data_IF_348350585331
#
_entry.id   IF_348350585331
#
_cell.length_a   1.000
_cell.length_b   1.000
_cell.length_c   1.000
_cell.angle_alpha   90.00
_cell.angle_beta   90.00
_cell.angle_gamma   90.00
#
_symmetry.space_group_name_H-M   'P 1'
#
loop_
_entity.id
_entity.type
_entity.pdbx_description
1 polymer ?
#
# COMPACT_ATOMS: atom_id res chain seq x y z
N UNK A 1 -25.05 49.60 -16.32
CA UNK A 1 -24.42 50.85 -15.87
C UNK A 1 -23.07 50.63 -15.15
N UNK A 2 -21.94 50.38 -16.65
CA UNK A 2 -21.15 51.75 -16.11
C UNK A 2 -20.06 52.36 -15.07
N UNK A 3 -18.88 52.01 -14.78
CA UNK A 3 -17.86 52.61 -15.63
C UNK A 3 -16.60 51.94 -15.07
N UNK A 4 -15.46 51.70 -16.03
CA UNK A 4 -14.23 52.26 -17.05
C UNK A 4 -13.41 53.62 -15.80
N UNK A 5 -12.54 52.94 -15.39
CA UNK A 5 -11.56 53.91 -16.21
C UNK A 5 -9.97 53.71 -15.45
N UNK A 6 -9.25 53.07 -15.69
CA UNK A 6 -8.00 53.80 -16.75
C UNK A 6 -7.36 54.91 -16.24
N UNK A 7 -6.10 54.82 -16.29
CA UNK A 7 -4.90 55.91 -16.23
C UNK A 7 -3.53 55.14 -15.81
N UNK A 8 -2.48 55.18 -16.01
CA UNK A 8 -1.61 55.78 -16.90
C UNK A 8 -0.30 56.46 -16.37
N UNK A 9 0.60 56.25 -16.54
CA UNK A 9 2.26 56.47 -16.84
C UNK A 9 2.25 57.47 -15.76
N UNK A 10 3.46 57.84 -15.01
CA UNK A 10 4.70 58.63 -15.96
C UNK A 10 6.09 58.42 -15.79
N UNK A 11 7.24 58.57 -16.49
CA UNK A 11 8.58 58.12 -16.26
C UNK A 11 9.14 59.76 -15.76
N UNK A 12 10.35 59.82 -15.24
CA UNK A 12 10.98 61.19 -15.90
C UNK A 12 12.58 60.62 -14.54
N UNK A 13 13.38 61.16 -15.68
CA UNK A 13 14.83 61.07 -16.21
C UNK A 13 14.83 62.08 -15.56
N UNK A 14 16.22 62.39 -15.05
CA UNK A 14 16.85 63.73 -14.49
C UNK A 14 18.69 63.56 -14.33
N UNK A 15 18.65 63.46 -15.73
CA UNK A 15 20.21 64.33 -15.94
C UNK A 15 21.02 65.51 -15.29
N UNK A 16 21.95 65.06 -14.37
CA UNK A 16 22.86 66.53 -14.04
C UNK A 16 24.41 65.99 -14.79
N UNK A 17 24.83 67.04 -15.67
CA UNK A 17 26.40 66.99 -15.76
C UNK A 17 26.60 68.27 -15.08
N UNK A 18 27.84 67.84 -14.26
CA UNK A 18 28.50 69.29 -14.23
C UNK A 18 30.33 69.16 -13.73
N UNK A 19 31.35 69.62 -14.63
CA UNK A 19 32.76 69.43 -14.73
C UNK A 19 32.90 70.24 -13.71
N UNK A 20 33.94 70.09 -13.47
CA UNK A 20 35.78 70.85 -13.54
C UNK A 20 36.72 69.92 -12.61
N UNK A 21 37.87 70.33 -13.18
CA UNK A 21 39.05 70.46 -12.90
C UNK A 21 39.70 69.33 -12.07
N UNK A 22 40.74 68.44 -12.49
CA UNK A 22 41.87 68.85 -12.78
C UNK A 22 42.93 68.36 -11.27
N UNK A 23 43.72 67.36 -11.66
CA UNK A 23 44.58 66.83 -11.02
C UNK A 23 45.32 65.33 -11.41
N UNK A 24 46.21 65.45 -12.72
CA UNK A 24 46.86 64.06 -12.48
C UNK A 24 47.41 63.46 -11.30
N UNK A 25 46.63 61.99 -11.21
CA UNK A 25 47.61 60.97 -10.53
C UNK A 25 47.98 59.49 -11.22
N UNK A 26 48.88 58.94 -11.24
CA UNK A 26 49.67 57.92 -12.06
C UNK A 26 48.69 56.42 -11.64
N UNK A 27 47.79 55.71 -12.92
CA UNK A 27 46.76 54.48 -12.63
C UNK A 27 47.55 53.81 -11.73
N UNK A 28 46.87 53.06 -10.89
CA UNK A 28 46.61 51.73 -9.70
C UNK A 28 46.62 51.06 -10.76
N UNK A 29 47.08 49.49 -10.77
CA UNK A 29 46.91 48.46 -11.54
C UNK A 29 45.67 47.55 -11.38
N UNK A 30 44.76 47.87 -12.21
CA UNK A 30 43.52 47.23 -12.30
C UNK A 30 43.31 45.68 -11.30
N UNK A 31 42.48 45.52 -10.72
CA UNK A 31 41.69 44.28 -9.77
C UNK A 31 41.81 43.19 -10.87
N UNK A 32 42.33 42.17 -10.73
CA UNK A 32 42.10 40.57 -11.06
C UNK A 32 40.79 40.37 -11.43
N UNK A 33 40.21 39.47 -12.64
CA UNK A 33 39.22 39.42 -12.66
C UNK A 33 38.83 38.37 -11.31
N UNK A 34 37.67 38.35 -10.68
CA UNK A 34 37.70 37.04 -9.43
C UNK A 34 37.02 35.84 -10.26
N UNK A 35 37.82 35.02 -10.02
CA UNK A 35 37.65 33.76 -11.12
C UNK A 35 36.09 33.83 -10.46
N UNK A 36 34.72 33.24 -10.86
CA UNK A 36 33.86 33.00 -10.98
C UNK A 36 33.79 31.88 -10.51
N UNK A 37 33.25 31.60 -9.22
CA UNK A 37 32.73 30.05 -8.20
C UNK A 37 31.77 29.51 -9.44
N UNK A 38 32.43 28.53 -10.58
CA UNK A 38 31.29 27.64 -11.41
C UNK A 38 30.73 27.10 -10.06
N UNK A 39 29.59 27.28 -9.76
CA UNK A 39 28.23 26.53 -8.75
C UNK A 39 28.12 25.15 -9.79
N UNK A 40 28.72 23.84 -9.34
CA UNK A 40 28.52 22.74 -9.95
C UNK A 40 27.16 22.59 -9.38
N UNK A 41 26.52 22.26 -11.27
CA UNK A 41 25.52 21.72 -11.59
C UNK A 41 25.14 20.49 -10.63
N UNK A 42 24.63 20.31 -9.49
CA UNK A 42 24.42 18.95 -9.36
C UNK A 42 23.60 18.29 -10.49
N UNK A 43 24.18 16.87 -11.29
CA UNK A 43 22.99 17.10 -12.28
C UNK A 43 21.62 16.08 -11.57
N UNK A 44 20.84 17.42 -12.96
CA UNK A 44 19.55 16.88 -12.59
C UNK A 44 18.88 15.59 -12.91
N UNK A 45 18.76 14.93 -11.35
CA UNK A 45 18.39 13.52 -11.34
C UNK A 45 17.27 13.53 -12.11
N UNK A 46 16.90 13.08 -13.20
CA UNK A 46 15.66 12.49 -13.64
C UNK A 46 14.73 12.17 -12.63
N UNK A 47 13.05 12.95 -11.99
CA UNK A 47 12.32 13.09 -11.71
C UNK A 47 11.72 11.36 -12.18
N UNK A 48 11.75 9.79 -11.33
CA UNK A 48 11.16 9.06 -11.94
C UNK A 48 9.94 9.00 -11.51
N UNK A 49 8.60 8.69 -12.58
CA UNK A 49 7.24 9.07 -12.48
C UNK A 49 6.72 7.60 -11.98
N UNK A 50 5.75 6.78 -11.07
CA UNK A 50 5.08 5.61 -10.97
C UNK A 50 4.07 5.68 -10.51
N UNK A 51 3.18 4.94 -11.13
CA UNK A 51 2.00 4.73 -10.87
C UNK A 51 1.65 3.43 -9.67
N UNK A 52 1.24 3.60 -8.68
CA UNK A 52 1.10 2.59 -7.66
C UNK A 52 0.30 2.47 -7.80
N UNK A 53 -0.65 0.95 -7.85
CA UNK A 53 -1.96 0.92 -7.09
C UNK A 53 -1.76 0.06 -5.64
N UNK A 54 -2.79 0.77 -5.43
CA UNK A 54 -3.32 0.61 -3.56
C UNK A 54 -4.79 -0.04 -3.71
N UNK A 55 -5.46 -0.55 -2.90
CA UNK A 55 -6.95 -0.86 -2.26
C UNK A 55 -7.20 0.20 -1.11
N UNK A 56 -8.60 0.77 -1.01
CA UNK A 56 -8.93 1.62 -0.07
C UNK A 56 -8.68 1.51 1.05
N UNK A 57 -7.91 0.89 1.94
CA UNK A 57 -7.92 0.84 3.32
C UNK A 57 -6.21 1.15 3.87
N UNK A 58 -6.70 1.11 5.31
CA UNK A 58 -5.09 1.68 6.03
C UNK A 58 -3.89 0.82 5.38
N UNK A 59 -4.25 -0.30 5.33
CA UNK A 59 -2.61 -1.37 5.54
C UNK A 59 -2.71 -0.98 4.31
N UNK A 60 -3.12 -0.71 3.06
CA UNK A 60 -2.45 -0.63 1.47
C UNK A 60 -1.48 0.58 1.54
N UNK A 61 -1.91 1.84 2.45
CA UNK A 61 -1.55 3.02 2.57
C UNK A 61 -1.08 3.65 3.67
N UNK A 62 -0.92 3.01 4.33
CA UNK A 62 -0.02 3.29 5.77
C UNK A 62 1.66 3.98 5.93
N UNK A 63 2.12 2.77 4.96
CA UNK A 63 3.41 3.59 4.71
C UNK A 63 3.76 4.36 3.56
N UNK A 64 2.84 3.98 1.75
CA UNK A 64 3.08 4.48 0.78
C UNK A 64 2.51 6.56 1.26
N UNK A 65 1.39 6.56 2.07
CA UNK A 65 1.25 8.09 2.07
C UNK A 65 1.92 8.75 2.96
N UNK A 66 2.68 7.97 4.59
CA UNK A 66 3.09 8.49 4.98
C UNK A 66 4.59 9.07 4.33
N UNK A 67 4.83 7.87 3.41
CA UNK A 67 5.88 8.17 2.72
C UNK A 67 5.66 9.44 1.58
N UNK A 68 4.89 9.62 1.27
CA UNK A 68 4.68 10.88 0.27
C UNK A 68 4.43 12.11 1.17
N UNK A 69 3.54 12.11 2.43
CA UNK A 69 3.79 12.94 2.69
C UNK A 69 4.95 14.18 3.39
N UNK A 70 5.83 13.17 4.27
CA UNK A 70 6.95 13.16 5.24
C UNK A 70 8.07 13.54 4.03
N UNK A 71 7.66 13.53 2.54
CA UNK A 71 8.63 13.90 1.37
C UNK A 71 9.95 12.80 1.07
N UNK A 72 9.73 11.63 1.52
CA UNK A 72 10.59 10.71 1.28
C UNK A 72 10.67 10.06 0.12
N UNK A 73 9.87 10.14 -0.87
CA UNK A 73 9.61 10.15 -2.14
C UNK A 73 10.40 11.11 -3.15
N UNK A 74 10.03 12.18 -2.46
CA UNK A 74 10.49 13.65 -3.32
C UNK A 74 11.82 13.47 -2.88
N UNK A 75 12.47 13.12 -1.92
CA UNK A 75 14.00 13.35 -1.53
C UNK A 75 14.94 11.96 -2.40
N UNK A 76 13.94 11.35 -2.72
CA UNK A 76 14.78 10.14 -3.30
C UNK A 76 14.48 10.39 -4.93
N UNK A 77 13.67 11.42 -5.58
CA UNK A 77 13.60 11.91 -6.91
C UNK A 77 12.25 11.12 -7.80
N UNK A 78 11.63 10.73 -6.71
CA UNK A 78 10.28 9.32 -7.30
C UNK A 78 9.01 10.82 -7.43
N UNK A 79 8.23 10.28 -7.92
CA UNK A 79 6.93 11.48 -8.03
C UNK A 79 5.67 9.93 -8.29
N UNK A 80 4.76 10.17 -6.90
CA UNK A 80 4.21 8.64 -6.88
C UNK A 80 2.89 9.07 -7.49
N UNK A 81 2.14 8.26 -8.61
CA UNK A 81 0.30 8.50 -8.58
C UNK A 81 -0.05 7.23 -8.23
N UNK A 82 -1.10 7.25 -7.68
CA UNK A 82 -1.82 6.48 -6.41
C UNK A 82 -3.07 6.10 -7.37
N UNK A 83 -3.17 4.86 -7.49
CA UNK A 83 -4.30 4.57 -8.64
C UNK A 83 -4.80 3.79 -7.71
N UNK A 84 -6.52 3.51 -7.07
CA UNK A 84 -7.17 2.81 -6.72
C UNK A 84 -7.70 1.79 -7.16
N UNK A 85 -7.64 0.82 -6.46
CA UNK A 85 -8.04 -0.85 -7.41
C UNK A 85 -8.83 -1.33 -6.15
N UNK A 86 -9.94 -2.48 -6.44
CA UNK A 86 -11.11 -2.93 -5.50
C UNK A 86 -10.40 -3.97 -5.03
N UNK A 87 -9.59 -4.92 -5.57
CA UNK A 87 -8.36 -6.27 -4.88
C UNK A 87 -6.97 -6.54 -5.54
N UNK A 88 -6.64 -7.50 -5.32
CA UNK A 88 -5.23 -7.36 -5.53
C UNK A 88 -5.32 -8.42 -6.55
N UNK A 89 -5.87 -9.58 -6.97
CA UNK A 89 -6.25 -9.87 -8.63
C UNK A 89 -6.52 -8.93 -9.83
N UNK A 90 -6.97 -7.87 -9.47
CA UNK A 90 -7.23 -6.61 -10.42
C UNK A 90 -5.82 -5.81 -10.57
N UNK A 91 -5.11 -5.71 -9.63
CA UNK A 91 -3.94 -5.20 -9.54
C UNK A 91 -2.87 -6.05 -10.27
N UNK A 92 -2.87 -6.53 -9.33
CA UNK A 92 -1.75 -8.04 -11.11
C UNK A 92 -1.97 -7.69 -11.98
N UNK A 93 -3.14 -7.80 -12.85
CA UNK A 93 -3.87 -7.75 -14.14
C UNK A 93 -3.61 -6.66 -14.76
N UNK A 94 -3.53 -5.29 -14.05
CA UNK A 94 -3.07 -3.82 -14.61
C UNK A 94 -2.04 -3.78 -14.34
N UNK A 95 -0.73 -4.23 -13.37
CA UNK A 95 0.55 -4.97 -14.12
C UNK A 95 0.97 -5.05 -14.87
N UNK A 96 0.32 -6.15 -15.64
CA UNK A 96 0.70 -7.03 -16.13
C UNK A 96 0.40 -6.52 -17.51
N UNK A 97 -0.77 -5.82 -17.72
CA UNK A 97 -0.86 -5.03 -19.22
C UNK A 97 0.14 -3.45 -18.78
N UNK A 98 0.95 -3.02 -18.16
CA UNK A 98 1.86 -1.80 -17.92
C UNK A 98 0.97 -0.43 -17.38
N UNK A 99 -0.26 -0.54 -17.47
CA UNK A 99 -0.64 0.82 -16.72
C UNK A 99 -0.29 0.88 -15.44
N UNK A 100 0.20 -0.45 -14.43
CA UNK A 100 0.36 0.14 -13.01
C UNK A 100 2.28 -0.55 -13.53
N UNK A 101 2.96 0.23 -12.30
CA UNK A 101 4.41 -0.10 -12.41
C UNK A 101 4.78 -1.27 -11.19
N UNK A 102 4.07 -0.56 -9.91
CA UNK A 102 4.19 -1.28 -8.51
C UNK A 102 2.69 -1.03 -7.65
N UNK A 103 2.60 -2.49 -7.05
CA UNK A 103 1.72 -2.64 -6.59
C UNK A 103 1.31 -3.22 -5.01
N UNK A 104 0.47 -2.92 -4.04
CA UNK A 104 -0.20 -3.17 -3.18
C UNK A 104 -0.81 -4.67 -3.24
N UNK A 105 -0.75 -5.51 -2.54
CA UNK A 105 -1.46 -7.20 -2.36
C UNK A 105 -1.55 -7.55 -1.10
N UNK A 106 -2.98 -8.05 -0.87
CA UNK A 106 -3.25 -8.78 0.66
C UNK A 106 -2.68 -10.31 0.25
N UNK A 107 -2.95 -10.96 0.72
CA UNK A 107 -2.66 -12.84 1.29
C UNK A 107 -2.96 -13.44 0.15
N UNK A 108 -4.17 -12.89 -0.44
CA UNK A 108 -5.12 -13.86 -1.07
C UNK A 108 -4.55 -14.15 -2.78
N UNK A 109 -4.06 -13.14 -3.15
CA UNK A 109 -3.61 -12.72 -4.22
C UNK A 109 -1.51 -13.33 -4.23
N UNK A 110 -1.57 -13.30 -3.11
CA UNK A 110 0.29 -13.93 -3.80
C UNK A 110 0.33 -15.38 -3.76
N UNK A 111 -1.10 -16.31 -4.06
CA UNK A 111 -0.96 -17.71 -4.91
C UNK A 111 -0.53 -17.49 -6.51
N UNK A 112 -0.62 -16.04 -7.01
CA UNK A 112 -0.12 -15.14 -8.32
C UNK A 112 0.95 -15.68 -8.42
N UNK A 113 1.81 -14.80 -6.96
CA UNK A 113 3.06 -14.45 -7.19
C UNK A 113 4.27 -16.17 -7.25
N UNK A 114 3.31 -16.62 -6.54
CA UNK A 114 3.79 -18.25 -6.23
C UNK A 114 3.78 -18.86 -7.83
N UNK A 115 2.45 -18.78 -8.26
CA UNK A 115 2.46 -18.52 -9.86
C UNK A 115 3.20 -17.86 -11.00
N UNK A 116 4.14 -16.85 -10.16
CA UNK A 116 5.10 -16.26 -11.31
C UNK A 116 4.26 -15.04 -12.16
N UNK A 117 3.26 -14.74 -11.37
CA UNK A 117 2.88 -13.15 -12.04
C UNK A 117 3.22 -12.29 -11.68
N UNK A 118 3.81 -12.10 -10.49
CA UNK A 118 4.65 -10.98 -9.85
C UNK A 118 5.16 -11.37 -9.08
N UNK A 119 6.16 -10.27 -8.37
CA UNK A 119 7.77 -10.46 -7.23
C UNK A 119 7.07 -9.59 -6.15
N UNK A 120 7.19 -10.34 -5.08
CA UNK A 120 7.33 -9.51 -3.47
C UNK A 120 8.42 -9.25 -3.51
N UNK A 121 8.72 -7.55 -3.86
CA UNK A 121 9.70 -6.63 -3.50
C UNK A 121 9.84 -6.23 -1.67
N UNK A 122 8.40 -6.03 -1.23
CA UNK A 122 8.74 -6.04 0.46
C UNK A 122 7.59 -6.39 0.87
N UNK A 123 7.99 -6.46 2.56
CA UNK A 123 6.66 -7.02 3.21
C UNK A 123 6.09 -5.62 3.83
N UNK A 124 4.54 -5.70 4.00
CA UNK A 124 4.09 -4.64 4.37
C UNK A 124 3.48 -5.16 5.82
N UNK A 125 2.93 -5.69 6.70
CA UNK A 125 2.26 -6.24 7.64
C UNK A 125 2.04 -8.22 7.43
N UNK A 126 1.75 -8.46 8.61
CA UNK A 126 0.68 -9.37 8.87
C UNK A 126 -0.70 -8.42 9.23
N UNK A 127 -2.14 -9.01 8.42
CA UNK A 127 -3.59 -8.43 8.90
C UNK A 127 -3.87 -9.43 9.83
N UNK A 128 -4.39 -9.24 10.60
CA UNK A 128 -5.67 -9.69 11.25
C UNK A 128 -7.15 -9.41 11.12
N UNK A 129 -7.14 -8.63 9.95
CA UNK A 129 -8.59 -7.49 9.74
C UNK A 129 -9.70 -8.85 8.97
N UNK A 130 -9.32 -9.77 8.16
CA UNK A 130 -9.86 -10.48 7.72
C UNK A 130 -10.83 -11.48 8.46
N UNK A 131 -12.37 -11.86 7.88
CA UNK A 131 -13.18 -12.26 8.94
C UNK A 131 -14.52 -13.24 8.51
N UNK A 132 -15.21 -13.89 9.01
CA UNK A 132 -15.96 -14.64 8.56
C UNK A 132 -17.34 -14.02 9.34
N UNK A 133 -18.12 -13.69 8.89
CA UNK A 133 -19.37 -12.66 9.64
C UNK A 133 -20.84 -13.38 9.73
N UNK A 134 -21.57 -13.93 10.70
CA UNK A 134 -22.78 -14.56 10.21
C UNK A 134 -23.58 -13.30 10.64
N UNK A 135 -25.01 -13.08 10.01
CA UNK A 135 -26.74 -12.42 10.63
C UNK A 135 -26.81 -13.16 11.60
N UNK A 136 -27.93 -12.54 12.36
CA UNK A 136 -28.43 -12.87 13.56
C UNK A 136 -28.91 -14.18 13.96
N UNK A 137 -29.25 -15.08 12.37
CA UNK A 137 -29.34 -16.84 12.48
C UNK A 137 -28.31 -17.27 12.23
N UNK A 138 -26.59 -17.15 12.38
CA UNK A 138 -26.23 -17.36 11.87
C UNK A 138 -24.92 -17.28 13.21
N UNK A 139 -24.87 -18.20 13.95
CA UNK A 139 -24.16 -18.00 14.96
C UNK A 139 -22.70 -18.82 15.15
N UNK A 140 -22.94 -19.97 14.42
CA UNK A 140 -21.65 -20.78 14.61
C UNK A 140 -21.24 -21.17 12.89
N UNK A 141 -20.17 -21.47 12.70
CA UNK A 141 -19.10 -21.52 11.36
C UNK A 141 -20.13 -23.37 10.94
N UNK A 142 -20.52 -23.92 11.76
CA UNK A 142 -21.16 -25.10 11.44
C UNK A 142 -23.01 -24.44 10.93
N UNK A 143 -23.75 -23.30 11.07
CA UNK A 143 -24.55 -22.87 10.74
C UNK A 143 -24.95 -22.36 9.48
N UNK A 144 -23.54 -22.02 8.90
CA UNK A 144 -22.99 -21.81 7.48
C UNK A 144 -23.36 -23.03 6.23
N UNK A 145 -24.10 -24.15 6.96
CA UNK A 145 -24.75 -25.21 6.04
C UNK A 145 -26.00 -24.79 5.59
N UNK A 146 -26.05 -24.94 3.92
CA UNK A 146 -26.91 -24.24 3.13
C UNK A 146 -27.42 -22.84 3.06
N UNK A 147 -26.31 -21.94 3.83
CA UNK A 147 -26.78 -20.69 3.93
C UNK A 147 -25.65 -19.88 2.39
N UNK A 148 -26.62 -18.75 2.09
CA UNK A 148 -26.32 -17.86 1.17
C UNK A 148 -24.69 -16.78 1.88
N UNK A 149 -23.68 -17.25 1.70
CA UNK A 149 -22.51 -16.64 2.07
C UNK A 149 -21.76 -15.82 1.23
N UNK A 150 -21.68 -14.44 1.04
CA UNK A 150 -20.91 -13.48 0.31
C UNK A 150 -19.38 -13.64 0.58
N UNK A 151 -18.61 -13.72 -0.38
CA UNK A 151 -16.65 -13.41 -0.81
C UNK A 151 -16.55 -12.76 -1.60
N UNK A 152 -15.28 -12.41 -1.69
CA UNK A 152 -14.61 -12.47 -3.14
C UNK A 152 -13.33 -13.27 -3.33
N UNK A 153 -13.83 -13.85 -4.65
CA UNK A 153 -12.32 -14.72 -5.07
C UNK A 153 -11.46 -14.10 -5.26
N UNK A 154 -10.19 -15.35 -5.31
CA UNK A 154 -9.21 -14.86 -5.37
C UNK A 154 -8.16 -14.08 -4.35
N UNK A 155 -9.11 -13.67 -3.02
CA UNK A 155 -8.56 -12.63 -2.06
C UNK A 155 -8.19 -13.58 -0.94
N UNK A 156 -8.42 -12.65 -0.31
CA UNK A 156 -8.14 -12.88 1.53
C UNK A 156 -9.52 -13.77 1.92
N UNK A 157 -10.54 -13.08 1.86
CA UNK A 157 -12.13 -13.04 1.57
C UNK A 157 -12.29 -14.79 1.76
N UNK A 158 -11.75 -15.14 0.47
CA UNK A 158 -12.16 -16.67 0.38
C UNK A 158 -11.28 -17.52 0.93
N UNK A 159 -10.42 -17.17 1.40
CA UNK A 159 -9.04 -17.92 2.15
C UNK A 159 -9.57 -18.14 3.25
N UNK A 160 -9.91 -17.05 4.12
CA UNK A 160 -10.92 -17.21 5.66
C UNK A 160 -11.67 -17.61 5.46
N UNK A 161 -12.71 -17.62 4.63
CA UNK A 161 -14.28 -18.77 4.19
C UNK A 161 -13.49 -19.88 4.36
N UNK A 162 -12.49 -20.12 3.26
CA UNK A 162 -12.39 -21.75 3.37
C UNK A 162 -11.95 -22.60 4.28
N UNK A 163 -11.11 -21.83 5.34
CA UNK A 163 -10.76 -22.14 6.41
C UNK A 163 -11.39 -22.15 7.48
N UNK A 164 -12.56 -20.78 7.29
CA UNK A 164 -13.74 -21.53 8.89
C UNK A 164 -14.62 -22.49 8.15
N UNK A 165 -15.03 -22.65 7.07
CA UNK A 165 -15.63 -24.14 6.26
C UNK A 165 -14.86 -25.33 6.90
N UNK A 166 -13.70 -25.08 6.69
CA UNK A 166 -12.73 -26.55 6.96
C UNK A 166 -12.67 -27.29 8.36
N UNK A 167 -12.94 -25.74 9.05
CA UNK A 167 -12.57 -26.42 10.83
C UNK A 167 -14.12 -27.05 11.22
N UNK A 168 -15.38 -26.32 10.20
CA UNK A 168 -16.84 -26.94 10.58
C UNK A 168 -16.73 -28.06 9.97
N UNK A 169 -15.95 -29.03 9.15
CA UNK A 169 -16.06 -29.68 8.51
C UNK A 169 -16.82 -29.89 7.58
N UNK A 170 -16.61 -28.58 6.74
CA UNK A 170 -17.75 -28.25 5.38
C UNK A 170 -16.90 -27.91 4.47
N UNK A 171 -17.42 -27.58 3.35
CA UNK A 171 -16.83 -27.07 2.27
C UNK A 171 -17.71 -26.10 1.33
N UNK A 172 -16.91 -25.61 0.05
CA UNK A 172 -17.67 -24.43 -0.22
C UNK A 172 -18.86 -25.35 -1.13
N UNK A 173 -19.03 -26.16 -1.38
CA UNK A 173 -20.11 -27.19 -1.83
C UNK A 173 -21.35 -26.83 -0.78
N UNK A 174 -21.38 -27.12 0.30
CA UNK A 174 -21.98 -27.37 1.54
C UNK A 174 -22.53 -26.01 1.35
N UNK A 175 -22.42 -24.40 0.81
CA UNK A 175 -22.97 -23.16 1.21
C UNK A 175 -23.56 -23.14 -0.46
N UNK A 176 -24.33 -21.95 -0.26
CA UNK A 176 -24.81 -20.89 -1.41
C UNK A 176 -23.68 -19.90 -1.58
N UNK A 177 -22.38 -19.86 -1.87
CA UNK A 177 -20.86 -19.02 -2.34
C UNK A 177 -21.99 -18.05 -3.44
N UNK A 178 -21.80 -17.00 -2.83
CA UNK A 178 -21.99 -15.91 -3.62
C UNK A 178 -20.78 -15.02 -3.81
N UNK A 179 -20.22 -14.68 -5.37
CA UNK A 179 -18.90 -14.20 -5.34
C UNK A 179 -19.78 -12.81 -5.77
N UNK A 180 -18.79 -11.67 -5.24
CA UNK A 180 -18.82 -10.44 -5.86
C UNK A 180 -17.74 -9.80 -5.44
N UNK A 181 -18.01 -8.27 -5.59
CA UNK A 181 -16.88 -7.39 -5.73
C UNK A 181 -17.12 -7.12 -4.03
N UNK A 182 -16.01 -6.64 -3.32
CA UNK A 182 -15.77 -6.20 -2.15
C UNK A 182 -16.80 -5.63 -1.52
N UNK A 183 -16.92 -3.84 -2.06
CA UNK A 183 -18.04 -3.06 -2.04
C UNK A 183 -19.56 -3.25 -1.53
N UNK A 184 -19.64 -4.31 -2.21
CA UNK A 184 -21.09 -4.91 -2.87
C UNK A 184 -21.42 -5.99 -1.28
N UNK A 185 -20.41 -6.88 -0.91
CA UNK A 185 -20.78 -7.50 0.32
C UNK A 185 -21.28 -7.00 1.58
N UNK A 186 -20.48 -5.84 1.87
CA UNK A 186 -21.36 -4.82 3.21
C UNK A 186 -22.63 -4.48 2.47
N UNK A 187 -23.17 -4.32 1.39
CA UNK A 187 -24.72 -3.78 1.13
C UNK A 187 -25.06 -4.89 1.33
N UNK A 188 -25.01 -6.20 0.89
CA UNK A 188 -25.37 -7.39 0.32
C UNK A 188 -25.32 -7.89 2.19
N UNK A 189 -24.82 -7.82 3.35
CA UNK A 189 -24.59 -8.22 4.40
C UNK A 189 -25.36 -7.16 5.33
N UNK A 190 -25.31 -5.87 5.05
CA UNK A 190 -26.37 -5.23 6.08
C UNK A 190 -27.62 -5.10 5.64
N UNK A 191 -27.92 -5.50 4.28
CA UNK A 191 -29.44 -5.48 3.93
C UNK A 191 -29.93 -7.08 4.24
N UNK A 192 -29.21 -7.81 4.52
CA UNK A 192 -29.66 -9.17 4.58
C UNK A 192 -30.04 -10.04 3.36
N UNK A 193 -29.29 -9.74 2.34
CA UNK A 193 -29.45 -10.31 1.15
C UNK A 193 -28.90 -11.17 0.76
N UNK A 194 -28.01 -11.52 1.90
CA UNK A 194 -27.06 -12.80 2.32
C UNK A 194 -27.26 -12.95 3.96
N UNK A 195 -27.07 -14.41 3.72
CA UNK A 195 -27.05 -14.91 5.35
C UNK A 195 -25.51 -14.48 6.56
N UNK A 196 -24.39 -14.98 5.49
CA UNK A 196 -23.40 -14.70 6.02
C UNK A 196 -22.23 -13.92 5.10
N UNK A 197 -20.98 -13.57 5.70
CA UNK A 197 -20.04 -13.33 4.63
C UNK A 197 -18.48 -13.53 4.92
N UNK A 198 -17.64 -13.30 4.11
CA UNK A 198 -15.84 -12.71 4.83
C UNK A 198 -15.50 -11.81 4.07
N UNK A 199 -14.55 -10.95 4.45
CA UNK A 199 -14.05 -9.97 3.92
C UNK A 199 -12.86 -9.46 5.04
N UNK A 200 -12.37 -8.76 4.86
CA UNK A 200 -11.32 -8.05 5.60
C UNK A 200 -11.45 -6.61 5.56
N UNK A 201 -10.77 -5.56 6.87
CA UNK A 201 -11.08 -4.51 7.33
C UNK A 201 -10.74 -3.41 6.00
N UNK A 202 -11.23 -2.49 5.95
CA UNK A 202 -12.69 -1.81 6.97
C UNK A 202 -13.78 -2.44 6.75
N UNK A 203 -14.41 -3.25 5.51
CA UNK A 203 -15.38 -4.16 5.59
C UNK A 203 -15.87 -4.31 6.35
N UNK A 204 -15.08 -5.68 6.93
CA UNK A 204 -15.48 -6.62 8.97
C UNK A 204 -15.57 -5.68 9.58
N UNK A 205 -14.92 -4.50 10.30
CA UNK A 205 -15.10 -4.18 11.01
C UNK A 205 -16.34 -3.21 11.06
N UNK A 206 -16.64 -2.15 9.83
CA UNK A 206 -17.94 -2.00 9.53
C UNK A 206 -19.07 -2.78 9.38
N UNK A 207 -18.86 -3.61 8.81
CA UNK A 207 -20.34 -4.55 9.11
C UNK A 207 -20.46 -4.98 10.44
N UNK A 208 -19.69 -5.52 11.20
CA UNK A 208 -19.46 -5.51 12.70
C UNK A 208 -20.35 -4.51 13.68
N UNK A 209 -19.46 -3.22 13.29
CA UNK A 209 -20.16 -2.27 13.56
C UNK A 209 -21.42 -1.73 13.83
N UNK A 210 -22.01 -1.87 12.24
CA UNK A 210 -23.50 -1.89 11.96
C UNK A 210 -24.07 -3.09 11.99
N UNK A 211 -23.97 -4.01 12.35
CA UNK A 211 -24.96 -5.34 12.89
C UNK A 211 -25.25 -5.23 13.92
N UNK A 212 -24.11 -4.61 15.25
CA UNK A 212 -24.11 -4.82 16.69
C UNK A 212 -24.81 -6.21 17.20
N UNK A 213 -25.53 -6.18 17.89
CA UNK A 213 -25.78 -7.06 18.31
C UNK A 213 -26.84 -8.35 17.47
N UNK A 214 -26.88 -7.90 16.31
CA UNK A 214 -27.19 -9.32 15.24
C UNK A 214 -26.06 -9.59 14.49
N UNK A 215 -24.85 -9.15 14.65
CA UNK A 215 -23.47 -9.55 14.03
C UNK A 215 -23.20 -10.72 14.87
N UNK A 216 -22.82 -11.98 14.16
CA UNK A 216 -21.64 -12.82 14.76
C UNK A 216 -20.34 -12.67 14.49
N UNK A 217 -19.67 -12.75 14.81
CA UNK A 217 -17.98 -13.41 14.46
C UNK A 217 -18.11 -14.74 14.74
N UNK A 218 -17.72 -15.07 13.11
CA UNK A 218 -17.34 -16.67 13.41
C UNK A 218 -16.42 -17.56 13.25
N UNK A 219 -15.55 -16.60 12.76
CA UNK A 219 -14.05 -16.68 12.75
C UNK A 219 -13.49 -15.51 11.97
N UNK A 220 -11.78 -15.35 12.45
CA UNK A 220 -10.95 -14.13 12.15
C UNK A 220 -9.51 -14.86 12.19
N UNK A 221 -8.56 -13.96 11.54
CA UNK A 221 -7.38 -14.58 10.99
C UNK A 221 -6.64 -15.18 12.83
N UNK A 222 -7.27 -14.76 14.17
CA UNK A 222 -6.71 -15.18 14.92
C UNK A 222 -6.81 -16.10 15.26
N UNK A 223 -7.88 -17.08 14.82
CA UNK A 223 -8.61 -18.38 15.04
C UNK A 223 -7.77 -19.21 13.91
N UNK A 224 -6.72 -18.86 13.59
CA UNK A 224 -6.05 -19.56 12.60
C UNK A 224 -4.45 -19.35 12.91
N UNK A 225 -4.15 -18.57 13.75
CA UNK A 225 -2.59 -18.26 13.95
C UNK A 225 -1.56 -19.19 14.54
N UNK A 226 -2.22 -20.38 14.88
CA UNK A 226 -1.37 -21.52 14.90
C UNK A 226 -0.67 -21.99 13.89
N UNK A 227 -1.54 -21.86 12.24
CA UNK A 227 -1.32 -23.05 11.34
C UNK A 227 -1.46 -21.84 9.81
N UNK A 228 -1.43 -20.48 10.14
CA UNK A 228 -2.03 -19.33 8.76
C UNK A 228 -1.43 -18.30 9.28
N UNK A 229 -0.72 -17.79 8.30
CA UNK A 229 -0.23 -15.91 8.66
C UNK A 229 -1.11 -15.32 7.27
N UNK A 230 -1.58 -14.31 7.53
CA UNK A 230 -2.06 -13.62 6.22
C UNK A 230 -1.28 -12.10 5.86
N UNK A 231 -0.42 -12.12 5.24
CA UNK A 231 0.69 -11.65 4.96
C UNK A 231 -0.04 -10.70 3.88
N UNK A 232 0.58 -9.42 3.82
CA UNK A 232 0.16 -7.84 2.77
C UNK A 232 1.76 -7.63 2.31
N UNK A 233 2.02 -7.35 1.23
CA UNK A 233 3.10 -6.98 0.49
C UNK A 233 3.20 -6.13 -0.38
N UNK A 234 3.85 -5.83 -0.74
CA UNK A 234 4.47 -4.56 -2.70
C UNK A 234 5.00 -5.59 -3.35
N UNK A 235 4.21 -5.45 -4.59
CA UNK A 235 4.93 -6.32 -5.41
C UNK A 235 5.06 -5.74 -6.90
N UNK A 236 6.15 -6.21 -8.06
CA UNK A 236 5.97 -5.91 -9.40
C UNK A 236 5.95 -7.15 -10.03
N UNK A 237 5.91 -6.90 -11.12
CA UNK A 237 5.80 -7.61 -12.44
C UNK A 237 7.10 -8.31 -12.59
N UNK A 238 7.17 -9.48 -13.02
CA UNK A 238 9.12 -10.19 -12.92
C UNK A 238 10.00 -9.45 -14.26
N UNK A 239 9.16 -8.80 -15.24
CA UNK A 239 9.62 -7.87 -16.35
C UNK A 239 10.43 -6.72 -15.98
N UNK A 240 8.88 -6.03 -14.87
CA UNK A 240 9.66 -4.80 -14.54
C UNK A 240 10.66 -4.71 -13.46
N UNK A 241 10.64 -5.77 -12.57
CA UNK A 241 12.00 -6.20 -11.59
C UNK A 241 12.87 -6.70 -12.69
N UNK A 242 13.39 -7.31 -13.30
CA UNK A 242 14.45 -7.60 -14.51
C UNK A 242 15.29 -6.49 -14.67
N UNK A 243 14.59 -5.52 -15.49
CA UNK A 243 14.50 -4.02 -16.39
C UNK A 243 14.90 -2.89 -15.46
N UNK A 244 14.23 -2.71 -14.08
CA UNK A 244 14.11 -1.44 -13.30
C UNK A 244 14.66 -1.96 -11.68
N UNK A 245 15.52 -2.92 -11.08
CA UNK A 245 15.77 -3.50 -9.81
C UNK A 245 16.44 -2.18 -9.08
N UNK A 246 17.22 -1.12 -9.79
CA UNK A 246 17.49 0.07 -9.08
C UNK A 246 16.37 0.85 -9.02
N UNK A 247 15.38 0.98 -9.61
CA UNK A 247 14.03 1.88 -9.26
C UNK A 247 13.34 1.28 -8.47
N UNK A 248 13.78 0.10 -8.27
CA UNK A 248 12.45 -0.53 -6.95
C UNK A 248 13.08 -0.38 -5.64
N UNK A 249 14.42 -0.91 -5.55
CA UNK A 249 15.41 -0.16 -4.27
C UNK A 249 15.36 1.01 -3.77
N UNK A 250 15.50 2.04 -5.10
CA UNK A 250 15.28 3.52 -4.42
C UNK A 250 13.75 3.75 -4.15
N UNK A 251 12.57 3.18 -4.48
CA UNK A 251 11.13 3.33 -4.11
C UNK A 251 11.06 2.13 -2.27
N UNK A 252 11.73 1.36 -2.60
CA UNK A 252 11.76 0.07 -1.06
C UNK A 252 12.47 1.19 -0.20
N UNK A 253 13.62 1.98 0.08
CA UNK A 253 14.40 2.62 0.49
C UNK A 253 13.38 3.98 0.97
N UNK A 254 12.83 4.58 -0.05
CA UNK A 254 11.70 5.90 0.47
C UNK A 254 10.29 4.89 1.62
N UNK A 255 9.90 3.84 0.81
CA UNK A 255 8.64 3.38 1.32
C UNK A 255 9.05 2.71 2.62
N UNK A 256 10.43 2.07 2.97
CA UNK A 256 11.01 1.70 4.41
C UNK A 256 11.14 3.26 5.58
N UNK A 257 10.97 4.12 5.01
CA UNK A 257 11.31 5.06 5.92
C UNK A 257 9.53 5.83 6.39
N UNK A 258 8.96 5.54 5.65
CA UNK A 258 7.61 5.78 5.24
C UNK A 258 7.46 4.56 6.74
N UNK A 259 7.34 3.44 6.43
CA UNK A 259 7.42 2.45 7.37
C UNK A 259 7.46 2.47 9.19
N UNK A 260 8.90 2.90 9.12
CA UNK A 260 9.64 3.28 10.14
C UNK A 260 8.32 4.62 10.69
N UNK A 261 8.64 5.42 9.82
CA UNK A 261 7.90 6.63 11.22
C UNK A 261 6.14 6.32 11.22
N UNK A 262 5.67 5.33 10.33
CA UNK A 262 4.27 4.86 10.97
C UNK A 262 4.30 4.22 11.84
N UNK A 263 5.31 3.29 12.01
CA UNK A 263 5.15 2.02 13.39
C UNK A 263 5.74 2.74 14.59
N UNK A 264 6.57 3.95 14.87
CA UNK A 264 7.40 4.66 15.95
C UNK A 264 6.03 5.63 16.80
N UNK A 265 4.42 5.22 16.28
CA UNK A 265 3.71 5.58 17.26
C UNK A 265 3.36 6.95 16.66
N UNK A 266 3.22 7.23 15.49
CA UNK A 266 2.81 8.46 14.94
C UNK A 266 1.30 7.97 14.39
N UNK A 267 0.61 6.94 14.71
CA UNK A 267 -0.58 6.69 14.31
C UNK A 267 -1.89 7.32 13.44
N UNK A 268 -2.44 8.45 14.85
CA UNK A 268 -3.06 9.91 14.61
C UNK A 268 -3.02 10.62 13.33
N UNK A 269 -1.87 11.01 13.14
CA UNK A 269 -1.28 11.41 11.58
C UNK A 269 -0.97 10.72 10.36
N UNK A 270 -1.13 9.45 10.91
CA UNK A 270 -0.96 8.19 9.82
C UNK A 270 -2.54 7.99 9.29
N UNK A 271 -2.94 8.14 10.36
CA UNK A 271 -4.74 7.93 10.08
C UNK A 271 -5.19 9.16 8.90
N UNK A 272 -4.70 10.14 9.32
CA UNK A 272 -5.03 11.61 8.76
C UNK A 272 -4.33 11.40 7.35
N UNK A 273 -3.28 10.94 6.92
CA UNK A 273 -2.72 11.09 5.51
C UNK A 273 -3.83 9.51 4.74
N UNK A 274 -4.10 8.68 5.64
CA UNK A 274 -5.05 8.00 4.38
C UNK A 274 -6.10 8.22 4.20
N UNK A 275 -6.79 8.87 5.39
CA UNK A 275 -8.08 9.67 5.35
C UNK A 275 -8.18 10.92 3.74
N UNK A 276 -6.98 11.72 4.00
CA UNK A 276 -6.92 12.45 2.50
C UNK A 276 -6.52 11.58 1.64
N UNK A 277 -6.48 10.59 1.31
CA UNK A 277 -6.31 9.65 0.10
C UNK A 277 -7.61 8.69 -0.16
N UNK A 278 -8.17 8.57 0.85
CA UNK A 278 -8.99 7.75 0.48
C UNK A 278 -10.88 8.45 0.77
N UNK A 279 -10.82 9.33 1.62
CA UNK A 279 -12.64 10.65 1.74
C UNK A 279 -12.74 9.60 3.14
N UNK A 280 -12.38 8.52 3.33
CA UNK A 280 -12.94 7.76 4.25
C UNK A 280 -13.28 8.87 5.78
N UNK A 281 -13.91 8.42 6.77
CA UNK A 281 -14.25 8.48 8.36
C UNK A 281 -12.95 8.14 8.78
N UNK A 282 -12.01 9.34 10.12
CA UNK A 282 -11.07 9.43 10.11
C UNK A 282 -11.55 7.99 11.45
N UNK A 283 -12.46 8.02 12.06
CA UNK A 283 -11.85 7.09 12.79
C UNK A 283 -12.35 5.28 12.18
N UNK A 284 -12.86 5.44 11.50
CA UNK A 284 -13.12 4.29 10.91
C UNK A 284 -11.64 3.87 10.08
N UNK A 285 -10.64 5.00 9.77
CA UNK A 285 -9.39 4.69 9.07
C UNK A 285 -8.43 3.96 10.34
N UNK A 286 -8.27 5.35 11.52
CA UNK A 286 -8.03 4.74 12.90
C UNK A 286 -8.02 3.19 13.39
N UNK A 287 -8.91 3.16 13.60
CA UNK A 287 -9.57 1.45 13.81
C UNK A 287 -9.14 0.54 13.84
N UNK A 288 -8.68 1.07 11.97
CA UNK A 288 -8.02 -0.52 11.26
C UNK A 288 -6.39 -0.88 11.98
N UNK A 289 -5.96 0.52 11.93
CA UNK A 289 -4.68 0.53 12.84
C UNK A 289 -4.68 -1.21 13.64
N UNK A 290 -5.43 -1.36 14.60
CA UNK A 290 -5.80 -2.00 15.68
C UNK A 290 -5.61 -3.68 14.89
N UNK A 291 -6.00 -3.71 13.95
CA UNK A 291 -5.81 -5.39 13.13
C UNK A 291 -4.73 -5.75 12.08
N UNK A 292 -3.14 -5.52 12.17
CA UNK A 292 -2.52 -5.95 12.08
C UNK A 292 -1.31 -5.55 13.06
N UNK A 293 -0.49 -6.98 12.41
CA UNK A 293 1.29 -6.81 13.03
C UNK A 293 1.79 -5.71 11.96
N UNK A 294 2.40 -4.54 12.35
CA UNK A 294 2.65 -3.09 11.51
C UNK A 294 4.67 -3.29 11.91
N UNK A 295 5.35 -3.80 10.74
CA UNK A 295 6.75 -3.95 11.00
C UNK A 295 7.01 -2.62 10.15
N UNK A 296 8.26 -1.97 10.95
CA UNK A 296 9.36 -1.03 10.40
C UNK A 296 9.96 -1.78 9.04
N UNK A 297 10.66 -0.97 8.14
CA UNK A 297 11.31 -1.58 7.34
C UNK A 297 12.87 -1.62 7.58
N UNK A 298 13.13 -1.77 9.00
CA UNK A 298 14.16 -2.32 9.55
C UNK A 298 13.95 -3.67 10.36
N UNK A 299 12.95 -3.92 10.52
CA UNK A 299 12.35 -4.98 10.89
C UNK A 299 12.44 -6.02 9.67
N UNK A 300 11.49 -5.54 8.10
CA UNK A 300 11.53 -6.63 6.91
C UNK A 300 13.43 -6.79 6.77
N UNK A 301 14.24 -5.85 6.85
CA UNK A 301 15.68 -5.77 6.16
C UNK A 301 15.78 -7.03 7.50
N UNK A 302 16.03 -7.32 8.23
CA UNK A 302 16.60 -7.97 9.19
C UNK A 302 15.86 -9.15 9.32
N UNK A 303 14.35 -9.37 9.15
CA UNK A 303 13.92 -10.68 8.92
C UNK A 303 14.05 -11.20 7.89
N UNK A 304 14.28 -10.80 6.94
CA UNK A 304 14.42 -10.81 5.07
C UNK A 304 16.25 -11.51 5.40
N UNK A 305 16.85 -11.21 6.25
CA UNK A 305 18.58 -11.20 6.62
C UNK A 305 18.23 -12.59 7.31
N UNK A 306 17.68 -12.78 8.47
CA UNK A 306 18.07 -14.15 9.03
C UNK A 306 17.03 -14.99 9.04
N UNK A 307 16.34 -14.94 7.83
CA UNK A 307 15.44 -15.73 7.08
C UNK A 307 13.92 -15.76 7.91
N UNK A 308 13.41 -15.22 8.84
CA UNK A 308 12.28 -15.56 9.81
C UNK A 308 11.08 -15.29 8.51
N UNK A 309 11.30 -13.98 7.74
CA UNK A 309 10.19 -13.91 7.01
C UNK A 309 10.23 -14.17 5.92
N UNK A 310 11.12 -15.26 5.10
CA UNK A 310 11.11 -16.66 4.28
C UNK A 310 10.31 -17.30 5.29
N UNK A 311 10.58 -17.87 6.56
CA UNK A 311 9.45 -18.72 7.58
C UNK A 311 7.99 -18.35 7.36
N UNK A 312 7.52 -16.95 7.02
CA UNK A 312 6.24 -16.95 6.63
C UNK A 312 5.56 -17.26 5.24
N UNK A 313 6.32 -16.69 4.51
CA UNK A 313 6.30 -17.38 2.98
C UNK A 313 6.14 -18.69 2.80
N UNK A 314 6.69 -19.53 3.88
CA UNK A 314 6.71 -21.12 3.56
C UNK A 314 5.52 -21.18 4.29
N UNK A 315 5.36 -21.16 5.64
CA UNK A 315 3.92 -21.29 6.19
C UNK A 315 2.45 -21.18 5.20
N UNK A 316 2.72 -19.42 4.69
CA UNK A 316 1.54 -19.21 3.43
C UNK A 316 1.56 -20.05 2.52
N UNK A 317 2.87 -20.27 2.12
CA UNK A 317 2.65 -20.89 0.64
C UNK A 317 1.97 -22.46 0.84
N UNK A 318 2.75 -23.35 1.96
CA UNK A 318 1.69 -24.74 2.69
C UNK A 318 0.22 -24.45 3.21
N UNK A 319 -0.31 -23.34 3.27
CA UNK A 319 -1.80 -23.44 3.26
C UNK A 319 -2.02 -23.15 2.14
N UNK A 320 -2.16 -22.23 1.05
CA UNK A 320 -2.08 -22.95 -0.40
C UNK A 320 -2.32 -23.69 -1.19
N UNK A 321 -0.94 -24.85 -0.87
CA UNK A 321 -1.35 -26.48 -1.22
C UNK A 321 -2.15 -26.71 -0.83
N UNK A 322 -1.94 -26.92 0.74
CA UNK A 322 -3.28 -27.17 1.63
C UNK A 322 -4.78 -27.27 1.17
N UNK A 323 -5.13 -25.66 0.59
CA UNK A 323 -6.13 -25.27 0.14
C UNK A 323 -6.19 -26.05 -1.59
N UNK A 324 -5.29 -26.29 -1.82
CA UNK A 324 -5.74 -26.56 -3.77
C UNK A 324 -5.76 -25.29 -4.13
N UNK A 325 -5.49 -24.26 -3.67
CA UNK A 325 -5.11 -23.28 -4.37
C UNK A 325 -3.75 -22.99 -5.03
N UNK A 326 -2.50 -23.26 -5.02
CA UNK A 326 -1.33 -23.93 -5.38
C UNK A 326 -0.72 -25.20 -5.75
N UNK A 327 -0.60 -25.65 -6.75
CA UNK A 327 -0.41 -27.14 -7.11
C UNK A 327 0.69 -28.35 -6.07
N UNK A 328 1.97 -27.57 -5.99
CA UNK A 328 3.09 -27.67 -5.46
C UNK A 328 3.88 -26.35 -4.73
N UNK A 329 4.71 -26.92 -4.23
CA UNK A 329 6.13 -25.99 -3.44
C UNK A 329 6.47 -25.71 -4.45
N UNK A 330 7.23 -23.95 -4.68
CA UNK A 330 7.88 -23.41 -5.05
C UNK A 330 8.67 -22.25 -4.19
N UNK A 331 10.49 -22.33 -4.56
CA UNK A 331 11.30 -22.00 -3.65
C UNK A 331 10.89 -20.41 -3.31
N UNK A 332 10.92 -19.50 -2.43
CA UNK A 332 10.20 -18.89 -1.77
C UNK A 332 11.31 -18.31 -2.47
N UNK A 333 12.46 -17.53 -2.71
CA UNK A 333 13.11 -16.85 -3.16
C UNK A 333 13.30 -16.69 -4.87
N UNK A 334 12.17 -17.78 -5.24
CA UNK A 334 11.94 -17.03 -6.95
C UNK A 334 10.79 -16.52 -6.85
N UNK A 335 9.99 -15.76 -6.04
CA UNK A 335 8.88 -14.69 -5.98
C UNK A 335 8.95 -13.53 -4.80
N UNK A 336 10.43 -13.72 -3.93
CA UNK A 336 10.37 -12.94 -3.32
C UNK A 336 11.75 -12.31 -3.32
N UNK A 337 11.54 -11.30 -3.24
CA UNK A 337 13.16 -10.48 -3.88
C UNK A 337 14.02 -9.71 -2.21
N UNK A 338 14.34 -10.91 -1.21
CA UNK A 338 15.03 -10.82 -0.14
C UNK A 338 16.09 -9.91 -0.39
N UNK A 339 17.09 -9.78 -1.12
CA UNK A 339 17.82 -9.10 -1.28
C UNK A 339 17.78 -7.44 -1.43
N UNK A 340 16.62 -7.47 -2.20
CA UNK A 340 16.22 -5.94 -2.35
C UNK A 340 15.66 -5.31 -0.83
N UNK A 341 14.84 -6.09 -0.03
CA UNK A 341 15.08 -5.96 1.34
C UNK A 341 15.60 -5.60 2.17
N UNK A 342 16.64 -6.67 2.19
CA UNK A 342 18.19 -6.22 2.87
C UNK A 342 18.44 -5.30 2.68
N UNK A 343 19.03 -4.89 1.27
CA UNK A 343 19.36 -3.77 0.55
C UNK A 343 19.22 -2.33 1.34
N UNK A 344 17.64 -2.28 0.89
CA UNK A 344 16.84 -1.27 1.60
C UNK A 344 16.58 -0.54 3.02
N UNK A 345 17.03 -2.14 3.72
CA UNK A 345 17.33 -1.51 5.12
C UNK A 345 18.61 -0.99 5.91
N UNK A 346 19.67 -0.63 4.80
CA UNK A 346 21.32 -0.34 4.83
C UNK A 346 21.01 1.39 4.86
#
# INVERSE_FOLDING_TARGET
>A
MKNKFISLLLALAMVFTLAACGQKEEPAPAPAPEAGQEEAQQPEVETLKLNIAYMPNYGSLWSVTTAIEKGYFAEAGIEVNLVEFADGPTIIAAMENGSIDMGYIGQGAHKLCIQGNANIFALSHISNGDAVIGGANVKSLEDLKGKTVAYSSGTSSEDILKNGLAKAGLTMDDIKAMDMDPSNIVTAMLSGGVDACSTWSPNSLKIMEELGADGNLLCDNMTFSDTTVSLASWIVTPKYAEANAENILRFTKALYKGMDYAADGNYEEVAQFVVNQTKTDYDAAYAERGVADWFTGKEVAAGAADGSIEGYYKVQQANFIASGAVASEVPVADYVMFDNMIEAGK
#
